data_IF_292172203652
#
_entry.id   IF_292172203652
#
_cell.length_a   1.000
_cell.length_b   1.000
_cell.length_c   1.000
_cell.angle_alpha   90.00
_cell.angle_beta   90.00
_cell.angle_gamma   90.00
#
_symmetry.space_group_name_H-M   'P 1'
#
loop_
_entity.id
_entity.type
_entity.pdbx_description
1 polymer ?
#
# COMPACT_ATOMS: atom_id res chain seq x y z
N UNK A 1 -20.22 -31.67 -12.77
CA UNK A 1 -19.12 -31.92 -13.07
C UNK A 1 -18.53 -30.08 -12.36
N UNK A 2 -17.52 -30.40 -11.13
CA UNK A 2 -17.29 -29.34 -10.59
C UNK A 2 -15.54 -28.90 -11.10
N UNK A 3 -16.00 -27.79 -11.59
CA UNK A 3 -14.86 -26.80 -12.31
C UNK A 3 -13.53 -26.97 -11.83
N UNK A 4 -12.84 -27.48 -12.86
CA UNK A 4 -11.40 -27.18 -12.48
C UNK A 4 -10.18 -26.26 -12.31
N UNK A 5 -11.00 -24.95 -12.86
CA UNK A 5 -10.63 -23.60 -13.00
C UNK A 5 -10.75 -23.32 -11.63
N UNK A 6 -11.83 -23.59 -10.46
CA UNK A 6 -12.02 -22.67 -9.49
C UNK A 6 -10.72 -22.94 -8.59
N UNK A 7 -9.95 -23.94 -8.46
CA UNK A 7 -9.07 -25.17 -8.04
C UNK A 7 -8.08 -24.53 -8.03
N UNK A 8 -7.27 -23.72 -9.30
CA UNK A 8 -6.50 -23.21 -9.56
C UNK A 8 -6.09 -22.02 -9.12
N UNK A 9 -7.12 -21.37 -9.23
CA UNK A 9 -7.67 -19.82 -8.74
C UNK A 9 -7.01 -19.89 -7.23
N UNK A 10 -7.85 -20.40 -6.39
CA UNK A 10 -8.04 -20.21 -4.93
C UNK A 10 -6.54 -20.63 -4.75
N UNK A 11 -5.85 -21.80 -4.99
CA UNK A 11 -4.31 -22.31 -4.74
C UNK A 11 -3.36 -20.91 -5.20
N UNK A 12 -3.57 -20.30 -6.34
CA UNK A 12 -2.86 -19.39 -6.36
C UNK A 12 -2.92 -17.94 -5.45
N UNK A 13 -4.00 -17.99 -5.25
CA UNK A 13 -4.34 -16.47 -4.67
C UNK A 13 -3.80 -17.27 -2.97
N UNK A 14 -3.71 -18.14 -2.91
CA UNK A 14 -3.26 -18.71 -1.43
C UNK A 14 -1.58 -18.98 -1.21
N UNK A 15 -1.23 -19.05 -2.34
CA UNK A 15 0.22 -19.28 -1.87
C UNK A 15 0.81 -17.51 -2.34
N UNK A 16 -0.03 -16.76 -2.96
CA UNK A 16 0.15 -15.46 -3.10
C UNK A 16 -0.08 -14.57 -1.77
N UNK A 17 -1.00 -14.91 -0.95
CA UNK A 17 -1.35 -14.65 0.62
C UNK A 17 -0.42 -15.17 1.71
N UNK A 18 0.28 -16.14 1.42
CA UNK A 18 1.93 -16.66 2.01
C UNK A 18 2.59 -15.66 1.91
N UNK A 19 2.79 -15.51 0.28
CA UNK A 19 4.56 -14.77 0.19
C UNK A 19 4.07 -13.08 0.78
N UNK A 20 2.79 -12.52 0.44
CA UNK A 20 2.39 -11.19 1.03
C UNK A 20 3.25 -11.40 2.69
N UNK A 21 2.03 -12.38 3.74
CA UNK A 21 2.88 -12.10 5.04
C UNK A 21 4.07 -12.82 5.33
N UNK A 22 4.82 -13.44 4.80
CA UNK A 22 6.47 -13.53 4.39
C UNK A 22 7.46 -12.32 4.22
N UNK A 23 6.63 -11.64 3.24
CA UNK A 23 7.63 -10.19 3.17
C UNK A 23 7.47 -9.51 4.35
N UNK A 24 6.02 -9.26 4.98
CA UNK A 24 5.66 -8.48 6.46
C UNK A 24 6.47 -8.97 7.46
N UNK A 25 7.01 -10.33 7.43
CA UNK A 25 7.94 -10.40 8.06
C UNK A 25 9.30 -11.06 8.37
N UNK A 26 10.14 -10.46 7.00
CA UNK A 26 11.16 -10.29 6.53
C UNK A 26 12.03 -9.17 7.32
N UNK A 27 13.38 -9.29 7.37
CA UNK A 27 14.40 -8.43 7.96
C UNK A 27 14.36 -6.99 6.73
N UNK A 28 14.13 -7.43 5.60
CA UNK A 28 14.27 -6.58 5.03
C UNK A 28 13.04 -5.25 4.97
N UNK A 29 11.69 -5.96 5.39
CA UNK A 29 10.49 -5.17 5.41
C UNK A 29 10.77 -4.15 6.48
N UNK A 30 11.01 -5.02 7.80
CA UNK A 30 11.61 -4.02 9.27
C UNK A 30 12.45 -2.78 9.17
N UNK A 31 13.97 -3.21 7.91
CA UNK A 31 14.75 -1.67 7.66
C UNK A 31 13.99 -1.33 6.76
N UNK A 32 12.91 -1.03 6.00
CA UNK A 32 12.62 -0.41 4.61
C UNK A 32 11.72 0.32 5.71
N UNK A 33 10.60 -0.38 6.48
CA UNK A 33 9.86 0.58 7.08
C UNK A 33 10.33 1.52 8.64
N UNK A 34 11.42 1.10 8.83
CA UNK A 34 12.40 1.85 9.67
C UNK A 34 12.94 3.27 9.04
N UNK A 35 13.15 2.87 7.93
CA UNK A 35 14.17 3.89 7.52
C UNK A 35 12.48 5.10 6.39
N UNK A 36 11.57 4.16 6.34
CA UNK A 36 10.71 5.13 5.59
C UNK A 36 10.22 6.20 6.85
N UNK A 37 9.70 5.39 7.59
CA UNK A 37 9.55 6.25 8.87
C UNK A 37 10.26 7.16 9.48
N UNK A 38 11.70 7.38 9.21
CA UNK A 38 12.46 8.14 9.74
C UNK A 38 12.62 9.38 8.66
N UNK A 39 13.09 9.05 7.52
CA UNK A 39 12.65 9.66 6.48
C UNK A 39 11.51 10.98 6.26
N UNK A 40 10.55 10.24 7.00
CA UNK A 40 8.67 10.81 7.00
C UNK A 40 8.58 11.78 8.24
N UNK A 41 9.75 11.82 9.05
CA UNK A 41 10.03 12.55 10.53
C UNK A 41 8.86 11.54 11.69
N UNK A 42 8.55 10.45 10.80
CA UNK A 42 7.40 9.72 11.92
C UNK A 42 5.96 10.53 11.64
N UNK A 43 5.83 11.08 10.72
CA UNK A 43 4.59 11.81 9.91
C UNK A 43 3.65 11.25 9.04
N UNK A 44 2.57 11.37 9.35
CA UNK A 44 1.53 11.00 7.91
C UNK A 44 1.86 12.20 7.01
N UNK A 45 2.58 11.46 5.98
CA UNK A 45 2.63 12.37 4.84
C UNK A 45 1.62 12.80 4.11
N UNK A 46 0.28 12.33 3.91
CA UNK A 46 -0.81 12.58 3.93
C UNK A 46 -1.61 13.84 4.29
N UNK A 47 -1.39 13.32 5.18
CA UNK A 47 -1.65 14.85 6.44
C UNK A 47 -1.04 15.84 5.85
N UNK A 48 0.09 15.76 5.95
CA UNK A 48 1.05 16.83 5.87
C UNK A 48 0.87 17.94 4.71
N UNK A 49 0.55 16.91 3.41
CA UNK A 49 -0.12 18.11 2.26
C UNK A 49 -1.09 18.41 2.48
N UNK A 50 -2.49 18.21 3.63
CA UNK A 50 -3.14 18.63 4.15
C UNK A 50 -2.92 19.74 4.66
N UNK A 51 -2.17 19.95 5.31
CA UNK A 51 -1.35 21.19 6.05
C UNK A 51 -1.60 20.61 7.61
N UNK A 52 -2.13 18.98 7.85
CA UNK A 52 -1.96 18.95 9.18
C UNK A 52 -1.10 18.10 10.11
N UNK A 53 -0.94 18.18 10.67
CA UNK A 53 0.70 17.75 11.75
C UNK A 53 0.07 16.75 12.23
N UNK A 54 -0.04 15.02 11.85
CA UNK A 54 -0.35 13.61 12.27
C UNK A 54 0.84 12.69 12.25
N UNK A 55 0.40 12.13 13.12
CA UNK A 55 1.96 10.91 13.69
C UNK A 55 1.30 10.12 12.99
N UNK A 56 2.53 9.13 12.27
CA UNK A 56 2.03 8.00 11.66
C UNK A 56 2.28 6.82 12.26
N UNK A 57 1.38 5.81 12.10
CA UNK A 57 1.33 4.69 12.68
C UNK A 57 1.68 3.14 11.63
N UNK A 58 1.44 3.44 10.32
CA UNK A 58 1.98 2.52 9.49
C UNK A 58 2.84 3.23 8.04
N UNK A 59 3.14 1.97 7.41
CA UNK A 59 3.59 2.42 6.29
C UNK A 59 3.01 2.22 5.12
N UNK A 60 2.54 2.76 4.15
CA UNK A 60 1.79 2.18 3.71
C UNK A 60 2.27 2.62 2.25
N UNK A 61 1.53 1.56 1.19
CA UNK A 61 1.92 1.49 -0.35
C UNK A 61 1.41 2.50 -1.75
N UNK A 62 2.08 2.93 -1.56
CA UNK A 62 1.18 3.83 -2.68
C UNK A 62 0.58 3.37 -4.05
N UNK A 63 1.13 2.47 -5.18
CA UNK A 63 0.83 1.36 -5.72
C UNK A 63 0.62 -0.16 -4.61
N UNK A 64 -0.23 -1.00 -4.16
CA UNK A 64 -0.51 -1.64 -3.60
C UNK A 64 0.39 -2.91 -4.00
N UNK A 65 0.62 -3.53 -2.74
CA UNK A 65 1.32 -4.54 -3.12
C UNK A 65 1.24 -5.81 -4.30
N UNK A 66 -0.42 -5.88 -4.03
CA UNK A 66 -1.45 -6.84 -4.75
C UNK A 66 -1.34 -6.55 -6.05
N UNK A 67 -0.76 -4.94 -6.49
CA UNK A 67 -1.19 -4.76 -7.86
C UNK A 67 0.66 -4.61 -8.48
N UNK A 68 1.50 -4.30 -8.15
CA UNK A 68 3.00 -4.29 -8.34
C UNK A 68 3.76 -5.01 -7.22
N UNK A 69 4.23 -5.81 -7.39
CA UNK A 69 5.49 -6.97 -6.32
C UNK A 69 6.46 -6.23 -6.24
N UNK A 70 7.19 -5.70 -7.22
CA UNK A 70 8.38 -5.61 -7.48
C UNK A 70 8.70 -4.70 -6.95
N UNK A 71 7.71 -3.32 -6.91
CA UNK A 71 7.09 -2.04 -6.06
C UNK A 71 7.55 -2.60 -4.90
N UNK A 72 7.24 -3.82 -3.96
CA UNK A 72 7.55 -3.82 -2.56
C UNK A 72 8.42 -3.08 -1.51
N UNK A 73 9.49 -3.06 -1.90
CA UNK A 73 10.18 -2.66 -1.17
C UNK A 73 11.08 -1.28 -1.55
N UNK A 74 10.36 -0.41 -2.44
CA UNK A 74 10.45 0.57 -3.24
C UNK A 74 10.36 1.98 -2.35
N UNK A 75 11.06 2.69 -2.31
CA UNK A 75 11.42 3.75 -0.94
C UNK A 75 9.74 4.37 -1.99
N UNK A 76 9.96 4.86 -3.31
CA UNK A 76 9.38 5.77 -3.99
C UNK A 76 7.60 5.70 -3.96
N UNK A 77 7.50 3.96 -3.33
CA UNK A 77 6.59 3.54 -3.30
C UNK A 77 5.51 3.35 -1.71
N UNK A 78 6.66 3.97 -0.82
CA UNK A 78 6.05 3.76 0.67
C UNK A 78 6.35 5.07 0.88
N UNK A 79 4.98 5.04 1.88
CA UNK A 79 5.12 6.56 2.57
C UNK A 79 4.63 6.05 4.05
N UNK A 80 5.00 7.02 5.26
CA UNK A 80 4.61 7.04 6.47
C UNK A 80 3.28 7.81 6.70
N UNK A 81 2.10 6.61 6.77
CA UNK A 81 0.83 7.34 6.90
C UNK A 81 -0.07 7.07 8.09
N UNK A 82 -0.84 7.87 8.70
CA UNK A 82 -1.67 7.56 9.66
C UNK A 82 -2.93 6.41 9.29
N UNK A 83 -3.21 5.81 10.68
CA UNK A 83 -4.78 4.68 10.23
C UNK A 83 -5.96 5.35 9.53
N UNK A 84 -6.26 6.27 9.87
CA UNK A 84 -6.94 7.02 8.65
C UNK A 84 -7.14 6.91 7.32
N UNK A 85 -5.70 7.49 6.92
CA UNK A 85 -5.19 7.69 5.56
C UNK A 85 -5.06 6.30 5.03
N UNK A 86 -4.64 5.31 5.52
CA UNK A 86 -4.65 4.29 5.25
C UNK A 86 -5.60 3.04 4.83
N UNK A 87 -6.71 3.60 5.92
CA UNK A 87 -8.13 3.02 5.38
C UNK A 87 -8.97 3.64 4.69
N UNK A 88 -8.78 4.90 4.20
CA UNK A 88 -9.44 5.64 3.49
C UNK A 88 -9.17 5.19 2.04
N UNK A 89 -7.36 5.39 1.88
CA UNK A 89 -6.89 4.69 0.77
C UNK A 89 -7.31 3.41 -0.03
N UNK A 90 -7.03 2.38 1.25
CA UNK A 90 -7.47 1.00 1.12
C UNK A 90 -9.34 1.08 0.06
N UNK A 91 -10.01 2.08 0.54
CA UNK A 91 -11.37 1.90 0.38
C UNK A 91 -11.29 2.27 -1.66
N UNK A 92 -10.38 3.73 -1.44
CA UNK A 92 -10.13 3.88 -3.11
C UNK A 92 -9.20 3.39 -3.88
N UNK A 93 -8.86 1.91 -3.27
CA UNK A 93 -7.77 1.19 -4.10
C UNK A 93 -8.93 0.36 -4.68
N UNK A 94 -10.10 -0.19 -3.60
CA UNK A 94 -11.35 -1.10 -4.29
C UNK A 94 -11.75 -0.50 -4.95
N UNK A 95 -12.16 1.13 -5.55
CA UNK A 95 -12.65 1.47 -6.15
C UNK A 95 -11.97 1.56 -7.72
N UNK A 96 -10.58 1.25 -7.51
CA UNK A 96 -10.05 1.42 -8.64
C UNK A 96 -9.73 0.19 -9.38
N UNK A 97 -9.70 -1.46 -8.01
CA UNK A 97 -9.87 -2.28 -9.03
C UNK A 97 -11.50 -2.50 -9.37
N UNK A 98 -12.52 -1.87 -9.19
CA UNK A 98 -13.53 -2.51 -9.65
C UNK A 98 -13.79 -1.27 -10.77
N UNK A 99 -12.92 -0.37 -11.40
CA UNK A 99 -12.76 0.28 -12.41
C UNK A 99 -13.72 1.20 -12.30
N UNK A 100 -13.91 1.72 -11.18
CA UNK A 100 -15.25 2.78 -10.50
C UNK A 100 -14.06 4.34 -10.12
N UNK A 101 -13.16 4.42 -10.34
CA UNK A 101 -12.08 5.98 -10.59
C UNK A 101 -10.64 5.27 -11.22
N UNK A 102 -10.07 5.95 -12.11
CA UNK A 102 -9.11 6.09 -12.76
C UNK A 102 -8.03 5.59 -12.19
N UNK A 103 -6.46 5.54 -12.83
CA UNK A 103 -5.56 5.33 -12.00
C UNK A 103 -5.20 6.74 -12.01
N UNK A 104 -5.31 7.63 -13.02
CA UNK A 104 -5.09 9.18 -12.86
C UNK A 104 -5.61 9.84 -11.44
N UNK A 105 -6.99 9.47 -11.46
CA UNK A 105 -7.72 9.90 -10.15
C UNK A 105 -6.99 9.56 -8.93
N UNK A 106 -6.78 8.54 -9.41
CA UNK A 106 -6.61 7.76 -7.74
C UNK A 106 -4.92 8.86 -7.35
N UNK A 107 -3.99 8.52 -8.28
CA UNK A 107 -2.70 8.92 -8.05
C UNK A 107 -3.01 10.55 -7.82
N UNK A 108 -3.91 11.11 -8.67
CA UNK A 108 -3.99 12.88 -7.72
C UNK A 108 -4.65 13.17 -6.54
N UNK A 109 -5.19 12.31 -6.09
CA UNK A 109 -6.27 11.95 -4.96
C UNK A 109 -5.54 12.14 -3.57
N UNK A 110 -4.46 11.01 -3.76
CA UNK A 110 -3.14 10.39 -3.01
C UNK A 110 -1.97 11.12 -3.22
N UNK A 111 -1.71 12.10 -4.06
CA UNK A 111 -0.50 13.18 -3.86
C UNK A 111 -0.35 13.56 -2.89
N UNK A 112 1.27 12.79 -2.19
CA UNK A 112 1.90 13.64 -1.17
C UNK A 112 3.11 14.74 -1.67
N UNK A 113 3.24 15.62 -0.76
CA UNK A 113 4.72 16.33 -1.51
C UNK A 113 4.30 17.06 -2.31
N UNK A 114 5.08 18.80 -2.19
CA UNK A 114 4.97 19.32 -3.11
C UNK A 114 5.94 18.96 -4.60
N UNK A 115 4.95 19.09 -5.43
CA UNK A 115 5.85 19.50 -6.91
C UNK A 115 7.39 20.14 -6.77
#
# INVERSE_FOLDING_TARGET
MKNESTKSYETYRYERDKQFIKEYNSKVWKQTRKSIMLRDDGLCQYCLAEGIICKAEVVDHFIPMRDDFDKRFDADNLVASCIRHNTLKEKDEQRLRNKQITLEEYKNKWKYGDD
#
